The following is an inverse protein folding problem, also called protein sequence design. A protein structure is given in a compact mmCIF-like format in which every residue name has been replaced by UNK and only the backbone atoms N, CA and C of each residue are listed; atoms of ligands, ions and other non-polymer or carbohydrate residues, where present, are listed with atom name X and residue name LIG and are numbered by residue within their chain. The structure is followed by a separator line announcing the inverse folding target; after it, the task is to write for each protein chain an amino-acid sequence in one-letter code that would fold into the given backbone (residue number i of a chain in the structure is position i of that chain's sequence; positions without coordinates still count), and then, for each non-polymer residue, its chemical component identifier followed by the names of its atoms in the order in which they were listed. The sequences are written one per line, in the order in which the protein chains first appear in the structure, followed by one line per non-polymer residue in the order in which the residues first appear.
data_IF_416736879929
#
_entry.id   IF_416736879929
#
_cell.length_a   1.000
_cell.length_b   1.000
_cell.length_c   1.000
_cell.angle_alpha   90.00
_cell.angle_beta   90.00
_cell.angle_gamma   90.00
#
_symmetry.space_group_name_H-M   'P 1'
#
loop_
_entity.id
_entity.type
_entity.pdbx_description
1 polymer ?
#
# COMPACT_ATOMS: atom_id res chain seq x y z
N UNK A 1 -2.60 -18.62 -14.00
CA UNK A 1 -3.62 -17.77 -13.22
C UNK A 1 -3.44 -16.27 -13.09
N UNK A 2 -4.62 -15.48 -13.00
CA UNK A 2 -4.23 -13.98 -13.12
C UNK A 2 -3.20 -13.80 -11.50
N UNK A 3 -2.33 -12.79 -11.61
CA UNK A 3 -1.92 -11.65 -10.77
C UNK A 3 -3.16 -11.35 -9.72
N UNK A 4 -3.01 -11.02 -8.83
CA UNK A 4 -3.67 -10.51 -7.43
C UNK A 4 -2.85 -8.86 -7.11
N UNK A 5 -1.80 -8.51 -7.95
CA UNK A 5 -1.77 -7.00 -7.73
C UNK A 5 -2.62 -5.63 -8.79
N UNK A 6 -2.17 -4.77 -8.04
CA UNK A 6 -3.24 -3.67 -8.28
C UNK A 6 -2.60 -3.24 -10.25
N UNK A 7 -2.52 -3.40 -11.14
CA UNK A 7 -1.84 -3.03 -12.24
C UNK A 7 -2.61 -4.11 -13.11
N UNK A 8 -2.60 -5.08 -12.97
CA UNK A 8 -2.77 -6.38 -13.81
C UNK A 8 -3.72 -7.82 -13.45
N UNK A 9 -3.75 -7.65 -11.97
CA UNK A 9 -4.51 -8.52 -11.06
C UNK A 9 -6.05 -7.93 -10.41
N UNK A 10 -6.29 -8.63 -9.54
CA UNK A 10 -7.79 -9.01 -9.19
C UNK A 10 -7.88 -7.96 -8.37
N UNK A 11 -6.77 -7.17 -7.55
CA UNK A 11 -6.94 -5.99 -6.92
C UNK A 11 -7.44 -5.03 -7.48
N UNK A 12 -6.55 -4.74 -8.76
CA UNK A 12 -6.80 -3.53 -9.53
C UNK A 12 -7.99 -3.53 -9.90
N UNK A 13 -9.04 -4.60 -10.31
CA UNK A 13 -10.39 -5.18 -10.61
C UNK A 13 -11.31 -4.65 -9.36
N UNK A 14 -11.17 -5.17 -7.94
CA UNK A 14 -11.75 -4.89 -7.02
C UNK A 14 -12.01 -3.01 -6.37
N UNK A 15 -10.67 -2.51 -7.16
CA UNK A 15 -10.16 -0.99 -6.63
C UNK A 15 -11.29 -0.07 -8.03
N UNK A 16 -11.70 -0.58 -9.13
CA UNK A 16 -12.30 -0.31 -10.03
C UNK A 16 -14.03 -0.79 -9.55
N UNK A 17 -14.22 -1.33 -8.89
CA UNK A 17 -15.56 -2.04 -8.24
C UNK A 17 -15.78 -1.13 -7.54
N UNK A 18 -14.82 -0.70 -6.15
CA UNK A 18 -15.12 0.23 -5.18
C UNK A 18 -15.32 1.60 -5.79
N UNK A 19 -14.39 1.94 -6.55
CA UNK A 19 -14.83 3.46 -7.63
C UNK A 19 -15.88 3.73 -7.91
N UNK A 20 -16.24 2.51 -8.90
CA UNK A 20 -17.88 2.60 -9.16
C UNK A 20 -18.61 3.09 -8.03
N UNK A 21 -19.11 2.49 -7.32
CA UNK A 21 -19.76 2.40 -5.92
C UNK A 21 -19.12 3.53 -5.36
N UNK A 22 -18.05 4.15 -5.20
CA UNK A 22 -18.04 5.34 -4.47
C UNK A 22 -18.73 6.33 -5.26
N UNK A 23 -18.87 6.69 -6.88
CA UNK A 23 -19.07 7.63 -7.58
C UNK A 23 -20.32 7.54 -8.31
N UNK A 24 -21.24 5.88 -8.87
CA UNK A 24 -22.45 5.97 -9.22
C UNK A 24 -23.24 5.50 -7.97
N UNK A 25 -22.68 5.01 -6.97
CA UNK A 25 -23.51 4.92 -6.00
C UNK A 25 -23.83 3.57 -5.27
N UNK A 26 -23.75 3.07 -4.04
CA UNK A 26 -23.78 2.03 -3.44
C UNK A 26 -24.09 0.82 -3.78
N UNK A 27 -24.10 -0.51 -4.07
CA UNK A 27 -24.32 -1.52 -4.80
C UNK A 27 -24.48 -1.19 -6.23
N UNK A 28 -23.84 -0.43 -7.03
CA UNK A 28 -23.73 -0.24 -8.52
C UNK A 28 -22.71 -1.66 -9.11
N UNK A 29 -22.16 -2.04 -8.35
CA UNK A 29 -21.06 -3.40 -8.56
C UNK A 29 -21.62 -4.07 -7.06
N UNK A 30 -22.88 -5.34 -7.22
CA UNK A 30 -23.01 -5.89 -5.89
C UNK A 30 -21.98 -6.74 -5.25
N UNK A 31 -21.71 -6.87 -3.69
CA UNK A 31 -21.13 -7.22 -2.83
C UNK A 31 -20.52 -8.49 -2.64
N UNK A 32 -21.43 -9.30 -3.33
CA UNK A 32 -21.22 -11.15 -3.63
C UNK A 32 -20.42 -11.04 -4.95
N UNK A 33 -20.28 -9.89 -6.02
CA UNK A 33 -19.33 -10.05 -7.09
C UNK A 33 -17.98 -10.06 -6.49
N UNK A 34 -18.20 -9.22 -5.46
CA UNK A 34 -16.81 -8.56 -5.07
C UNK A 34 -16.35 -9.43 -3.86
N UNK A 35 -16.78 -10.13 -2.78
CA UNK A 35 -16.50 -10.61 -1.93
C UNK A 35 -16.05 -12.71 -2.69
N UNK A 36 -16.14 -12.81 -4.14
CA UNK A 36 -15.99 -13.80 -4.58
C UNK A 36 -14.40 -13.93 -4.63
N UNK A 37 -14.20 -12.66 -5.72
CA UNK A 37 -12.86 -12.28 -5.73
C UNK A 37 -12.01 -11.97 -4.78
N UNK A 38 -12.32 -11.03 -2.99
CA UNK A 38 -11.75 -11.31 -2.44
C UNK A 38 -11.49 -12.69 -1.88
N UNK A 39 -12.68 -13.58 -1.85
CA UNK A 39 -11.76 -15.21 -1.10
C UNK A 39 -10.85 -15.56 -2.09
N UNK A 40 -10.65 -15.76 -3.39
CA UNK A 40 -9.44 -15.94 -4.04
C UNK A 40 -8.33 -15.20 -3.67
N UNK A 41 -8.41 -14.21 -3.68
CA UNK A 41 -7.08 -13.12 -3.31
C UNK A 41 -7.15 -13.73 -1.70
N UNK A 42 -7.05 -13.62 -0.90
CA UNK A 42 -7.08 -14.03 0.27
C UNK A 42 -6.30 -15.43 0.36
N UNK A 43 -7.19 -16.73 -0.33
CA UNK A 43 -7.19 -18.01 -0.52
C UNK A 43 -5.40 -18.15 -1.17
N UNK A 44 -5.30 -17.15 -1.92
CA UNK A 44 -3.61 -16.93 -2.89
C UNK A 44 -2.42 -16.78 -1.60
N UNK A 45 -3.24 -15.64 -1.02
CA UNK A 45 -2.36 -14.83 -0.01
C UNK A 45 -1.82 -15.88 1.07
N UNK A 46 -2.31 -16.53 1.43
CA UNK A 46 -2.66 -17.69 2.39
C UNK A 46 -1.77 -18.51 1.71
N UNK A 47 -1.78 -19.38 0.69
CA UNK A 47 -1.45 -20.49 0.38
C UNK A 47 0.55 -19.96 0.06
N UNK A 48 0.67 -18.93 -0.47
CA UNK A 48 2.17 -18.38 -0.56
C UNK A 48 2.62 -17.73 0.54
N UNK A 49 1.79 -17.18 1.77
CA UNK A 49 1.74 -16.65 2.85
C UNK A 49 2.70 -17.69 3.91
N UNK A 50 3.37 -17.36 5.07
CA UNK A 50 3.62 -18.08 6.57
C UNK A 50 2.98 -17.77 7.46
N UNK A 51 2.12 -18.65 8.18
CA UNK A 51 1.64 -17.99 9.92
C UNK A 51 3.25 -17.44 10.68
N UNK A 52 3.26 -16.27 11.49
CA UNK A 52 4.43 -16.08 12.02
C UNK A 52 5.61 -15.50 11.18
N UNK A 53 5.06 -15.50 10.17
CA UNK A 53 6.24 -14.07 9.08
C UNK A 53 5.16 -12.96 8.35
N UNK A 54 4.90 -13.83 7.79
CA UNK A 54 3.88 -12.71 6.46
C UNK A 54 3.05 -13.67 6.20
N UNK A 55 1.79 -13.06 6.66
CA UNK A 55 0.78 -13.87 6.77
C UNK A 55 -0.19 -14.24 5.10
N UNK A 56 -0.64 -12.97 4.63
CA UNK A 56 -0.80 -12.55 2.97
C UNK A 56 0.63 -12.27 2.51
N UNK A 57 1.11 -13.02 0.79
CA UNK A 57 2.04 -13.17 0.55
C UNK A 57 1.65 -13.24 -1.01
N UNK A 58 2.16 -12.36 -2.15
CA UNK A 58 1.72 -12.70 -3.50
C UNK A 58 2.81 -12.15 -4.23
N UNK A 59 2.67 -12.87 -5.47
CA UNK A 59 4.17 -12.66 -6.40
C UNK A 59 3.63 -11.98 -8.09
N UNK A 60 4.22 -11.22 -8.61
CA UNK A 60 4.15 -11.33 -9.87
C UNK A 60 5.53 -11.08 -11.01
N UNK A 61 5.60 -12.35 -11.70
CA UNK A 61 6.65 -12.41 -12.49
C UNK A 61 7.48 -13.07 -11.47
N UNK A 62 7.41 -14.11 -11.12
CA UNK A 62 8.26 -14.57 -10.35
C UNK A 62 9.02 -13.89 -8.89
N UNK A 63 8.69 -12.69 -8.66
CA UNK A 63 8.86 -11.84 -7.36
C UNK A 63 8.18 -11.37 -6.88
N UNK A 64 8.46 -11.44 -5.43
CA UNK A 64 6.85 -10.82 -4.50
C UNK A 64 7.43 -9.48 -3.83
N UNK A 65 6.83 -8.47 -4.73
CA UNK A 65 6.88 -7.02 -4.56
C UNK A 65 6.14 -6.83 -3.42
N UNK A 66 7.04 -5.63 -3.01
CA UNK A 66 6.04 -4.79 -1.54
C UNK A 66 5.36 -3.79 -2.19
N UNK A 67 5.58 -2.69 -3.40
CA UNK A 67 5.40 -1.48 -3.25
C UNK A 67 3.84 -1.46 -3.77
N UNK A 68 3.25 -0.12 -4.16
CA UNK A 68 1.98 -0.41 -4.09
C UNK A 68 1.41 -0.43 -5.87
N UNK A 69 2.48 -0.53 -7.25
CA UNK A 69 2.03 -1.19 -7.77
C UNK A 69 1.86 -2.43 -8.13
N UNK A 70 2.52 -3.29 -7.34
CA UNK A 70 2.97 -4.91 -7.89
C UNK A 70 3.13 -5.67 -6.64
N UNK A 71 2.70 -4.95 -5.73
CA UNK A 71 2.84 -5.83 -4.54
C UNK A 71 2.34 -5.90 -3.26
N UNK A 72 2.79 -6.27 -1.85
CA UNK A 72 1.91 -6.02 -0.87
C UNK A 72 0.84 -5.07 -0.41
N UNK A 73 1.84 -3.36 -0.82
CA UNK A 73 0.95 -2.36 -0.21
C UNK A 73 -0.30 -1.91 -1.30
N UNK A 74 -0.31 -2.28 -2.48
CA UNK A 74 -0.89 -1.90 -2.98
C UNK A 74 -2.08 -3.17 -3.00
N UNK A 75 -1.85 -4.35 -2.86
CA UNK A 75 -2.95 -5.19 -2.24
C UNK A 75 -3.46 -5.01 -0.74
N UNK A 76 -3.13 -4.69 0.06
CA UNK A 76 -3.56 -4.02 1.22
C UNK A 76 -3.96 -2.91 1.27
N UNK A 77 -4.12 -1.92 0.44
CA UNK A 77 -4.42 -0.72 0.19
C UNK A 77 -6.04 -0.88 -0.12
N UNK A 78 -6.51 -2.03 -1.26
CA UNK A 78 -7.51 -2.33 -1.32
C UNK A 78 -7.88 -3.26 -0.33
N UNK A 79 -7.77 -3.83 -0.34
CA UNK A 79 -7.99 -5.26 0.97
C UNK A 79 -8.87 -4.76 2.15
N UNK A 80 -8.57 -3.09 2.65
CA UNK A 80 -8.74 -2.29 3.60
C UNK A 80 -10.28 -1.99 3.17
N UNK A 81 -10.44 -1.67 2.44
CA UNK A 81 -12.04 -1.03 2.19
C UNK A 81 -12.88 -2.32 1.33
N UNK A 82 -12.39 -3.38 1.82
CA UNK A 82 -13.24 -4.86 0.97
C UNK A 82 -13.98 -4.89 2.67
N UNK A 83 -14.94 -5.92 2.34
CA UNK A 83 -15.91 -6.21 3.71
C UNK A 83 -14.88 -7.70 3.78
N UNK A 84 -13.97 -7.78 5.21
CA UNK A 84 -13.02 -8.75 5.60
C UNK A 84 -13.83 -9.21 6.71
N UNK A 85 -13.61 -11.04 6.82
CA UNK A 85 -13.82 -11.57 7.38
C UNK A 85 -12.70 -11.45 9.07
N UNK A 86 -13.20 -11.65 10.17
CA UNK A 86 -12.45 -11.08 11.07
C UNK A 86 -11.10 -11.94 11.17
N UNK A 87 -10.64 -13.03 10.68
CA UNK A 87 -9.49 -13.58 10.38
C UNK A 87 -8.53 -13.21 9.12
N UNK A 88 -9.59 -12.66 7.98
CA UNK A 88 -8.90 -12.10 7.07
C UNK A 88 -8.41 -10.67 7.23
N UNK A 89 -9.12 -10.04 8.35
CA UNK A 89 -8.85 -8.75 8.45
C UNK A 89 -7.45 -8.60 9.67
N UNK A 90 -7.32 -10.07 10.35
CA UNK A 90 -5.86 -10.30 11.21
C UNK A 90 -4.76 -10.26 10.17
N UNK A 91 -4.86 -11.26 9.51
CA UNK A 91 -3.70 -11.29 7.83
C UNK A 91 -3.48 -10.17 7.55
N UNK A 92 -4.32 -9.58 6.97
CA UNK A 92 -3.75 -7.97 6.31
C UNK A 92 -3.37 -7.13 7.72
N UNK A 93 -3.97 -7.39 8.68
CA UNK A 93 -2.89 -6.48 9.82
C UNK A 93 -1.64 -6.86 10.04
N UNK A 94 -1.72 -8.24 10.04
CA UNK A 94 -0.28 -9.17 10.73
C UNK A 94 0.46 -9.12 9.22
N UNK A 95 0.21 -8.69 7.80
CA UNK A 95 1.11 -8.45 6.86
C UNK A 95 1.57 -7.03 7.04
N UNK A 96 0.67 -5.90 7.51
CA UNK A 96 1.47 -4.72 7.47
C UNK A 96 2.54 -4.67 8.43
N UNK A 97 2.63 -5.11 9.75
CA UNK A 97 2.61 -5.63 10.49
C UNK A 97 4.27 -5.90 10.51
N UNK A 98 4.70 -6.86 9.14
CA UNK A 98 5.50 -7.57 8.42
C UNK A 98 6.27 -6.55 7.97
N UNK A 99 5.42 -5.60 7.10
CA UNK A 99 6.43 -4.75 6.44
C UNK A 99 6.91 -3.95 7.21
N UNK A 100 6.44 -3.48 8.05
CA UNK A 100 6.65 -2.15 9.18
C UNK A 100 7.82 -2.70 9.87
N UNK A 101 8.01 -4.00 9.92
CA UNK A 101 9.00 -4.43 11.14
C UNK A 101 10.38 -4.63 10.10
N UNK A 102 9.92 -4.75 8.96
CA UNK A 102 11.35 -5.43 7.95
C UNK A 102 11.67 -4.01 7.04
N UNK A 103 11.54 -2.88 6.92
CA UNK A 103 11.47 -1.84 6.15
C UNK A 103 13.28 -1.64 6.91
N UNK A 104 13.96 -0.30 6.16
CA UNK A 104 15.57 -0.38 6.01
C UNK A 104 15.84 0.76 6.78
N UNK A 105 16.89 0.25 7.61
CA UNK A 105 17.13 1.60 8.72
C UNK A 105 17.09 3.03 8.01
N UNK A 106 17.02 3.49 6.86
CA UNK A 106 16.73 4.75 6.45
C UNK A 106 15.04 4.81 6.91
N UNK A 107 14.31 3.82 6.66
CA UNK A 107 12.19 3.74 6.91
C UNK A 107 12.29 3.65 5.62
N UNK A 108 12.96 3.48 4.62
CA UNK A 108 12.61 3.07 3.22
C UNK A 108 12.33 1.33 3.11
N UNK A 109 11.97 1.05 2.32
CA UNK A 109 11.32 -0.47 1.83
C UNK A 109 12.10 -1.00 0.62
N UNK A 110 12.35 -2.27 0.95
CA UNK A 110 12.81 -3.21 -0.07
C UNK A 110 11.82 -3.35 -1.79
N UNK A 111 12.24 -3.60 -2.72
CA UNK A 111 11.41 -3.57 -4.00
C UNK A 111 10.71 -4.92 -3.79
N UNK A 112 11.37 -6.07 -3.16
CA UNK A 112 10.89 -7.68 -3.37
C UNK A 112 11.61 -8.36 -2.08
N UNK A 113 10.72 -9.53 -2.33
CA UNK A 113 11.36 -10.60 -0.95
C UNK A 113 12.89 -10.57 -1.28
N UNK A 114 13.28 -10.76 -2.50
CA UNK A 114 14.25 -11.08 -2.71
C UNK A 114 15.89 -9.91 -3.38
N UNK A 115 15.44 -8.78 -3.45
CA UNK A 115 15.91 -7.70 -3.05
C UNK A 115 15.63 -6.86 -1.69
N UNK A 116 16.12 -7.51 -0.50
CA UNK A 116 16.55 -6.90 0.95
C UNK A 116 17.84 -6.01 1.01
N UNK A 117 18.66 -5.57 -0.29
CA UNK A 117 19.69 -4.83 -0.21
C UNK A 117 19.83 -3.59 -0.92
N UNK A 118 19.10 -3.33 -1.73
CA UNK A 118 18.99 -2.36 -2.53
C UNK A 118 18.45 -1.28 -2.10
N UNK A 119 18.70 -0.15 -1.18
CA UNK A 119 17.94 0.55 -0.42
C UNK A 119 18.25 2.00 -1.66
N UNK A 120 17.27 1.86 -2.44
CA UNK A 120 17.02 2.99 -3.06
C UNK A 120 16.36 3.14 -4.52
N UNK A 121 15.12 2.99 -4.18
CA UNK A 121 14.06 3.09 -4.91
C UNK A 121 13.02 3.83 -3.63
N UNK A 122 12.80 4.70 -4.26
CA UNK A 122 11.70 6.24 -3.27
C UNK A 122 10.77 6.34 -4.48
N UNK A 123 9.81 5.68 -5.13
CA UNK A 123 8.38 5.63 -5.67
C UNK A 123 7.30 5.15 -5.25
N UNK A 124 6.10 5.40 -5.92
CA UNK A 124 5.14 5.20 -5.62
C UNK A 124 4.96 3.54 -5.99
N UNK A 125 5.30 3.73 -7.10
CA UNK A 125 5.59 1.91 -7.49
C UNK A 125 6.48 0.75 -6.29
N UNK A 126 7.18 1.60 -5.96
CA UNK A 126 8.56 1.00 -5.04
C UNK A 126 9.22 1.38 -3.92
N UNK A 127 9.04 1.38 -3.00
CA UNK A 127 9.55 1.46 -1.80
C UNK A 127 8.73 2.49 -0.85
N UNK A 128 9.17 3.74 -0.17
CA UNK A 128 8.40 4.17 0.94
C UNK A 128 7.29 5.47 0.40
N UNK A 129 7.10 5.64 -0.45
CA UNK A 129 5.44 6.39 -1.12
C UNK A 129 4.37 5.70 -0.96
N UNK A 130 4.50 4.76 -1.61
CA UNK A 130 3.47 3.70 -2.68
C UNK A 130 3.38 2.73 -1.09
N UNK A 131 4.15 2.70 0.63
CA UNK A 131 3.72 1.60 1.57
C UNK A 131 3.23 3.23 2.47
N UNK A 132 3.69 4.26 2.74
CA UNK A 132 3.32 5.16 3.35
C UNK A 132 1.74 5.33 3.48
N UNK A 133 1.57 5.42 2.06
CA UNK A 133 0.25 6.00 1.73
C UNK A 133 -1.01 4.79 2.26
N UNK A 134 0.02 3.51 2.06
CA UNK A 134 -1.27 1.89 2.87
C UNK A 134 -0.79 2.35 4.28
N UNK A 135 -0.38 2.31 4.67
CA UNK A 135 0.18 2.60 6.44
C UNK A 135 -0.34 3.66 6.68
N UNK A 136 -0.96 5.02 6.36
CA UNK A 136 -1.74 6.02 6.75
C UNK A 136 -3.25 5.34 6.78
N UNK A 137 -3.29 4.72 5.24
CA UNK A 137 -4.91 4.35 5.33
C UNK A 137 -4.97 2.75 6.61
N UNK A 138 -4.21 2.08 6.91
CA UNK A 138 -4.57 1.78 7.92
C UNK A 138 -4.45 2.34 9.21
N UNK A 139 -3.61 3.30 9.66
CA UNK A 139 -3.67 4.32 10.70
C UNK A 139 -5.14 4.53 10.79
N UNK A 140 -5.51 5.33 10.40
CA UNK A 140 -7.09 6.05 9.74
C UNK A 140 -7.93 4.77 9.93
N UNK A 141 -8.29 3.50 8.97
CA UNK A 141 -9.06 2.33 9.71
C UNK A 141 -8.94 1.53 10.84
N UNK A 142 -7.83 1.08 10.93
CA UNK A 142 -7.83 0.08 11.96
C UNK A 142 -7.47 1.04 13.48
N UNK A 143 -7.65 1.95 14.02
CA UNK A 143 -7.61 2.37 15.16
C UNK A 143 -6.91 2.26 15.93
N UNK A 144 -5.38 1.60 15.78
CA UNK A 144 -4.73 0.82 16.61
C UNK A 144 -3.33 2.20 16.87
N UNK A 145 -3.31 2.83 18.04
CA UNK A 145 -2.09 3.77 18.10
C UNK A 145 -0.45 3.26 17.72
N UNK A 146 -0.28 2.19 17.73
CA UNK A 146 1.05 1.76 17.15
C UNK A 146 1.22 2.13 15.93
N UNK A 147 0.27 2.19 14.90
CA UNK A 147 0.91 2.19 13.47
C UNK A 147 1.01 3.92 13.39
N UNK A 148 0.28 5.14 13.95
CA UNK A 148 0.77 6.05 14.27
C UNK A 148 2.25 6.37 14.12
N UNK A 149 3.42 5.93 15.06
CA UNK A 149 4.35 5.95 14.84
C UNK A 149 5.72 5.43 14.03
N UNK A 150 5.03 4.76 13.04
CA UNK A 150 6.08 4.10 12.15
C UNK A 150 5.56 4.45 10.94
N UNK A 151 4.24 4.98 10.52
CA UNK A 151 4.07 6.30 9.60
C UNK A 151 4.91 7.65 9.67
N UNK A 152 4.55 7.99 10.98
CA UNK A 152 5.70 9.06 11.52
C UNK A 152 7.05 9.21 11.49
N UNK A 153 7.77 8.10 11.55
CA UNK A 153 9.54 7.70 11.76
C UNK A 153 9.40 7.65 9.92
N UNK A 154 8.81 6.59 9.54
CA UNK A 154 8.97 7.35 7.65
C UNK A 154 8.35 8.59 7.49
N UNK A 155 8.16 9.06 7.84
CA UNK A 155 7.25 10.92 7.70
C UNK A 155 8.54 11.46 7.94
N UNK A 156 9.83 11.26 9.56
CA UNK A 156 10.62 12.36 9.46
C UNK A 156 11.37 12.49 8.33
N UNK A 157 11.81 11.28 8.04
CA UNK A 157 12.81 11.01 7.14
C UNK A 157 12.63 11.17 5.52
N UNK A 158 10.89 10.54 5.85
CA UNK A 158 10.43 10.79 4.12
C UNK A 158 9.57 11.43 3.70
N UNK A 159 8.56 11.88 4.40
CA UNK A 159 7.56 12.36 4.07
C UNK A 159 7.90 14.27 3.81
N UNK A 160 9.72 15.17 4.37
CA UNK A 160 9.92 15.88 4.06
C UNK A 160 10.49 15.88 2.59
N UNK A 161 10.70 14.84 2.20
CA UNK A 161 11.39 14.65 0.85
C UNK A 161 10.11 14.44 -0.50
N UNK A 162 9.14 13.66 0.16
CA UNK A 162 8.00 13.00 -0.81
C UNK A 162 7.26 14.67 -1.11
N UNK A 163 6.91 15.00 -0.15
CA UNK A 163 6.26 16.29 -0.16
C UNK A 163 6.87 17.50 -1.22
N UNK A 164 8.41 17.50 -1.19
CA UNK A 164 8.99 18.78 -1.80
C UNK A 164 9.56 18.01 -3.18
N UNK A 165 9.21 17.00 -3.68
CA UNK A 165 9.32 16.52 -5.07
C UNK A 165 7.81 16.19 -5.91
N UNK A 166 6.49 16.26 -4.92
CA UNK A 166 5.77 15.80 -6.24
C UNK A 166 5.23 16.94 -6.72
N UNK A 167 5.50 16.70 -7.92
CA UNK A 167 4.70 16.74 -10.00
C UNK A 167 4.17 15.88 -9.85
N UNK A 168 2.23 15.68 -9.74
CA UNK A 168 2.41 14.37 -10.03
C UNK A 168 2.31 13.92 -11.31
N UNK A 169 2.97 13.90 -12.46
CA UNK A 169 2.38 13.12 -13.66
C UNK A 169 2.88 12.32 -14.31
N UNK A 170 4.12 11.05 -13.08
CA UNK A 170 4.43 9.91 -14.03
C UNK A 170 4.74 8.76 -12.65
N UNK A 171 5.06 7.72 -12.91
CA UNK A 171 5.58 6.84 -12.62
C UNK A 171 6.80 6.54 -11.41
N UNK A 172 7.38 7.22 -12.34
CA UNK A 172 9.25 7.53 -12.10
C UNK A 172 9.48 8.70 -11.95
N UNK A 173 10.27 9.24 -10.52
CA UNK A 173 11.27 10.24 -10.53
C UNK A 173 12.30 10.42 -10.01
N UNK A 174 13.33 11.55 -10.28
CA UNK A 174 14.58 11.17 -10.44
C UNK A 174 14.59 12.68 -9.18
N UNK A 175 15.32 12.25 -8.37
CA UNK A 175 15.81 12.93 -6.97
C UNK A 175 16.07 13.77 -7.56
N UNK A 176 15.87 15.18 -7.23
CA UNK A 176 16.99 17.43 -7.79
C UNK A 176 17.62 17.32 -6.48
N UNK A 177 19.01 17.39 -6.13
CA UNK A 177 19.54 17.52 -5.31
C UNK A 177 19.40 19.25 -4.65
N UNK A 178 18.90 19.25 -3.14
CA UNK A 178 19.23 20.39 -2.56
C UNK A 178 18.47 21.63 -1.72
N UNK A 179 17.32 20.80 -1.39
CA UNK A 179 16.04 21.44 -0.67
C UNK A 179 15.86 21.34 0.11
N UNK A 180 16.36 22.26 1.52
CA UNK A 180 16.15 22.17 3.10
C UNK A 180 15.08 22.72 3.24
N UNK A 181 14.34 21.93 4.20
CA UNK A 181 12.98 22.35 4.74
C UNK A 181 12.41 23.69 5.49
N UNK A 182 11.50 23.74 4.68
CA UNK A 182 10.32 24.59 5.80
C UNK A 182 8.99 24.42 5.31
N UNK A 183 8.01 23.89 5.35
CA UNK A 183 6.46 23.64 5.51
C UNK A 183 5.16 23.69 6.49
N UNK A 184 4.80 24.21 7.05
CA UNK A 184 3.74 23.94 8.11
C UNK A 184 2.15 23.40 7.36
N UNK A 185 1.55 22.75 8.26
CA UNK A 185 0.53 21.67 8.14
C UNK A 185 -0.87 21.73 7.22
N UNK A 186 -1.49 22.92 6.55
CA UNK A 186 -1.99 23.06 5.82
C UNK A 186 -1.57 22.37 4.12
N UNK A 187 -0.44 22.09 3.96
CA UNK A 187 -0.15 21.48 3.04
C UNK A 187 0.06 20.10 2.85
N UNK A 188 -0.19 19.08 4.04
CA UNK A 188 -0.29 17.94 3.77
C UNK A 188 -1.55 17.32 3.95
N UNK A 189 -2.93 18.22 4.49
CA UNK A 189 -3.98 17.78 3.97
C UNK A 189 -4.46 17.65 2.66
N UNK A 190 -3.42 18.41 1.51
CA UNK A 190 -4.05 19.32 0.69
C UNK A 190 -3.32 17.46 -0.51
N UNK A 191 -2.18 16.81 0.12
CA UNK A 191 -1.37 16.08 -0.83
C UNK A 191 -2.40 14.37 -0.29
N UNK A 192 -2.88 14.94 0.91
CA UNK A 192 -3.75 13.81 1.30
C UNK A 192 -5.09 13.32 0.76
N UNK A 193 -5.91 14.56 -0.16
CA UNK A 193 -6.64 14.62 -1.24
C UNK A 193 -6.07 14.47 -2.44
N UNK A 194 -5.14 14.59 -2.42
CA UNK A 194 -4.62 14.04 -4.16
C UNK A 194 -4.36 12.81 -4.01
N UNK A 195 -4.09 12.09 -2.92
CA UNK A 195 -3.76 10.36 -2.86
C UNK A 195 -5.30 9.66 -3.03
N UNK A 196 -6.36 10.21 -2.32
CA UNK A 196 -7.65 9.89 -2.68
C UNK A 196 -8.21 10.43 -3.66
N UNK A 197 -7.36 10.84 -4.92
CA UNK A 197 -7.80 11.32 -6.05
C UNK A 197 -7.53 10.20 -7.16
N UNK A 198 -6.44 9.38 -6.61
CA UNK A 198 -5.63 8.52 -7.91
C UNK A 198 -5.74 6.99 -7.06
N UNK A 199 -6.58 6.87 -5.65
CA UNK A 199 -6.72 5.73 -5.28
C UNK A 199 -8.12 5.78 -4.48
#
# INVERSE_FOLDING_TARGET
DLPDELLYGRVGFLWACLFLNKHLGQGTVPSNYTATIVNEIIKNGRALGRKGKCPLMFEWYGEKYWGAAHGLAGIMHVLMDMELKPDELEDVRETLKYMTRNCFRSGNYPVSEEDKKRDVLVHWCHGAPGVALTLVKAAKLLKQERWFGVAVCSSELGFAMVLVGMHMSSCHFTNLPGTRSIYTEPKLLHAFYLIELII
#
